data_IF_961233081384
#
_entry.id   IF_961233081384
#
_cell.length_a   1.000
_cell.length_b   1.000
_cell.length_c   1.000
_cell.angle_alpha   90.00
_cell.angle_beta   90.00
_cell.angle_gamma   90.00
#
_symmetry.space_group_name_H-M   'P 1'
#
loop_
_entity.id
_entity.type
_entity.pdbx_description
1 polymer ?
#
# COMPACT_ATOMS: atom_id res chain seq x y z
N UNK A 1 0.91 -16.13 -6.25
CA UNK A 1 0.21 -15.55 -7.45
C UNK A 1 -0.72 -16.74 -8.29
N UNK A 2 -0.37 -17.17 -8.24
CA UNK A 2 -1.30 -18.85 -8.76
C UNK A 2 -2.58 -19.19 -8.07
N UNK A 3 -2.13 -19.28 -6.42
CA UNK A 3 -3.13 -19.55 -5.39
C UNK A 3 -3.93 -18.25 -5.39
N UNK A 4 -3.97 -17.05 -5.25
CA UNK A 4 -4.22 -16.25 -5.36
C UNK A 4 -5.72 -15.92 -6.51
N UNK A 5 -5.46 -16.01 -7.45
CA UNK A 5 -6.12 -16.58 -8.76
C UNK A 5 -7.31 -17.75 -8.66
N UNK A 6 -6.69 -18.74 -8.06
CA UNK A 6 -7.58 -19.49 -7.45
C UNK A 6 -8.04 -19.38 -6.54
N UNK A 7 -7.97 -18.31 -5.39
CA UNK A 7 -9.24 -18.42 -4.64
C UNK A 7 -9.84 -17.68 -4.97
N UNK A 8 -9.77 -16.76 -5.72
CA UNK A 8 -11.16 -15.17 -6.62
C UNK A 8 -11.68 -16.39 -7.21
N UNK A 9 -11.54 -17.56 -8.04
CA UNK A 9 -12.08 -18.60 -8.65
C UNK A 9 -13.23 -18.85 -7.78
N UNK A 10 -12.75 -19.78 -6.45
CA UNK A 10 -13.65 -20.23 -5.39
C UNK A 10 -14.35 -19.22 -4.88
N UNK A 11 -14.08 -17.87 -4.61
CA UNK A 11 -14.76 -16.90 -4.17
C UNK A 11 -16.21 -16.70 -5.05
N UNK A 12 -16.20 -16.48 -5.59
CA UNK A 12 -17.04 -16.36 -6.69
C UNK A 12 -17.97 -17.55 -7.22
N UNK A 13 -17.45 -18.68 -7.40
CA UNK A 13 -17.99 -20.41 -7.54
C UNK A 13 -19.20 -20.90 -6.45
N UNK A 14 -18.16 -20.48 -5.19
CA UNK A 14 -18.91 -20.85 -3.81
C UNK A 14 -19.67 -20.50 -2.94
N UNK A 15 -19.02 -18.80 -3.05
CA UNK A 15 -19.90 -17.56 -2.16
C UNK A 15 -20.62 -16.71 -2.88
N UNK A 16 -20.43 -16.50 -4.34
CA UNK A 16 -21.10 -15.47 -5.52
C UNK A 16 -20.53 -14.02 -5.14
N UNK A 17 -19.54 -14.17 -4.37
CA UNK A 17 -18.63 -12.97 -4.09
C UNK A 17 -18.78 -11.88 -5.45
N UNK A 18 -19.36 -10.47 -4.76
CA UNK A 18 -19.35 -9.39 -5.64
C UNK A 18 -17.99 -8.59 -5.72
N UNK A 19 -16.95 -8.99 -4.79
CA UNK A 19 -15.66 -8.10 -5.00
C UNK A 19 -14.53 -9.39 -4.26
N UNK A 20 -13.50 -9.45 -4.12
CA UNK A 20 -12.57 -10.74 -3.96
C UNK A 20 -11.41 -9.42 -3.15
N UNK A 21 -11.50 -9.43 -2.15
CA UNK A 21 -10.40 -9.00 -1.22
C UNK A 21 -9.00 -10.03 -0.80
N UNK A 22 -7.80 -9.86 -1.55
CA UNK A 22 -6.60 -10.76 -1.11
C UNK A 22 -5.64 -9.82 -0.32
N UNK A 23 -4.75 -10.46 0.05
CA UNK A 23 -3.44 -10.19 1.00
C UNK A 23 -1.76 -10.87 0.93
N UNK A 24 -1.79 -11.15 0.46
CA UNK A 24 -0.48 -11.56 -0.34
C UNK A 24 0.65 -10.78 0.67
N UNK A 25 1.27 -11.82 2.14
CA UNK A 25 1.80 -11.59 2.82
C UNK A 25 3.34 -12.10 2.71
N UNK A 26 4.25 -11.42 3.13
CA UNK A 26 5.65 -12.66 3.09
C UNK A 26 5.49 -13.58 4.71
N UNK A 27 5.86 -14.78 4.28
CA UNK A 27 6.33 -15.27 5.34
C UNK A 27 6.72 -15.25 6.51
N UNK A 28 8.08 -15.30 6.58
CA UNK A 28 8.62 -14.49 7.65
C UNK A 28 9.17 -13.01 7.85
N UNK A 29 8.59 -12.03 7.39
CA UNK A 29 8.48 -10.96 7.66
C UNK A 29 7.01 -10.19 7.69
N UNK A 30 6.21 -10.85 7.42
CA UNK A 30 4.56 -10.40 7.74
C UNK A 30 4.29 -8.81 7.13
N UNK A 31 5.31 -8.59 6.06
CA UNK A 31 4.68 -7.34 5.63
C UNK A 31 4.18 -7.65 4.04
N UNK A 32 3.44 -6.72 2.73
CA UNK A 32 2.91 -7.04 1.74
C UNK A 32 3.92 -6.12 0.68
N UNK A 33 5.02 -5.22 1.37
CA UNK A 33 5.98 -4.93 0.46
C UNK A 33 7.73 -5.20 0.16
N UNK A 34 7.56 -6.75 0.51
CA UNK A 34 8.84 -7.55 -0.41
C UNK A 34 8.69 -7.35 -1.47
N UNK A 35 10.08 -7.70 -2.10
CA UNK A 35 9.80 -7.71 -3.81
C UNK A 35 9.08 -8.95 -4.59
N UNK A 36 9.19 -9.73 -3.85
CA UNK A 36 8.08 -11.04 -4.31
C UNK A 36 7.07 -10.82 -4.24
N UNK A 37 6.74 -10.24 -2.73
CA UNK A 37 5.15 -10.34 -3.03
C UNK A 37 4.67 -9.31 -3.49
N UNK A 38 5.31 -8.23 -3.86
CA UNK A 38 4.83 -7.09 -4.62
C UNK A 38 4.68 -7.71 -6.49
N UNK A 39 5.45 -8.68 -6.67
CA UNK A 39 5.29 -9.42 -7.70
C UNK A 39 4.04 -9.97 -8.11
N UNK A 40 3.98 -10.83 -6.67
CA UNK A 40 2.51 -11.73 -6.99
C UNK A 40 1.27 -10.82 -6.80
N UNK A 41 1.30 -9.68 -6.23
CA UNK A 41 0.20 -9.19 -6.49
C UNK A 41 -0.10 -8.18 -7.98
N UNK A 42 0.99 -7.96 -8.00
CA UNK A 42 1.00 -7.49 -9.87
C UNK A 42 0.37 -8.65 -10.53
N UNK A 43 1.28 -9.69 -10.76
CA UNK A 43 0.92 -10.93 -11.94
C UNK A 43 -0.67 -11.37 -11.42
N UNK A 44 -1.36 -11.68 -10.10
CA UNK A 44 -2.26 -12.01 -10.05
C UNK A 44 -3.23 -11.04 -10.14
N UNK A 45 -3.06 -9.79 -9.88
CA UNK A 45 -4.06 -8.74 -10.10
C UNK A 45 -4.36 -8.76 -11.51
N UNK A 46 -2.69 -8.22 -12.46
CA UNK A 46 -3.10 -8.28 -13.92
C UNK A 46 -4.22 -9.82 -14.42
N UNK A 47 -3.82 -10.66 -14.01
CA UNK A 47 -4.36 -12.20 -14.24
C UNK A 47 -6.07 -11.62 -14.00
N UNK A 48 -6.78 -11.13 -12.68
CA UNK A 48 -7.83 -11.19 -12.82
C UNK A 48 -8.40 -10.53 -13.08
N UNK A 49 -8.19 -9.09 -13.33
CA UNK A 49 -8.65 -7.73 -14.19
C UNK A 49 -8.84 -7.55 -15.32
N UNK A 50 -7.84 -8.60 -16.20
CA UNK A 50 -7.92 -8.72 -17.74
C UNK A 50 -8.92 -9.96 -17.85
N UNK A 51 -9.69 -10.77 -16.98
CA UNK A 51 -10.19 -11.92 -17.71
C UNK A 51 -11.54 -11.85 -17.03
N UNK A 52 -11.59 -11.07 -15.70
CA UNK A 52 -13.01 -10.63 -15.18
C UNK A 52 -13.42 -9.12 -15.25
N UNK A 53 -14.73 -9.18 -14.80
CA UNK A 53 -15.37 -7.78 -14.57
C UNK A 53 -15.46 -7.29 -13.14
N UNK A 54 -14.60 -8.33 -12.05
CA UNK A 54 -15.37 -8.22 -10.80
C UNK A 54 -13.86 -6.77 -10.25
N UNK A 55 -14.75 -6.53 -9.33
CA UNK A 55 -13.51 -5.11 -7.84
C UNK A 55 -12.93 -6.25 -7.23
N UNK A 56 -11.70 -6.06 -7.24
CA UNK A 56 -10.27 -6.74 -6.97
C UNK A 56 -9.86 -5.92 -5.59
N UNK A 57 -9.35 -6.23 -4.64
CA UNK A 57 -9.00 -5.19 -3.99
C UNK A 57 -7.36 -6.20 -3.14
N UNK A 58 -6.64 -5.32 -2.55
CA UNK A 58 -5.50 -6.08 -1.88
C UNK A 58 -4.92 -5.13 -0.88
N UNK A 59 -4.72 -5.61 0.42
CA UNK A 59 -4.51 -5.12 1.64
C UNK A 59 -2.97 -5.03 1.45
N UNK A 60 -2.82 -3.94 1.95
CA UNK A 60 -0.89 -3.64 1.41
C UNK A 60 -0.89 -3.32 3.42
N UNK A 61 -0.20 -4.64 3.95
CA UNK A 61 0.50 -4.32 5.36
C UNK A 61 1.84 -3.89 4.68
N UNK A 62 2.51 -2.98 5.67
CA UNK A 62 3.82 -1.91 5.59
C UNK A 62 4.23 -2.87 6.73
N UNK A 63 5.91 -2.82 6.66
CA UNK A 63 6.70 -2.96 7.65
C UNK A 63 6.89 -1.49 8.64
N UNK A 64 6.95 -0.77 8.22
CA UNK A 64 7.12 0.83 8.82
C UNK A 64 6.08 0.69 9.48
N UNK A 65 6.31 1.82 10.70
CA UNK A 65 5.12 2.43 11.42
C UNK A 65 4.58 3.81 10.95
N UNK A 66 3.70 4.40 11.79
CA UNK A 66 2.99 5.10 11.55
C UNK A 66 3.77 6.65 11.30
N UNK A 67 3.74 7.73 10.54
CA UNK A 67 4.15 8.50 10.32
C UNK A 67 5.97 8.82 10.19
N UNK A 68 6.32 7.53 9.48
CA UNK A 68 7.98 7.35 9.20
C UNK A 68 8.08 7.60 7.90
N UNK A 69 9.12 7.76 7.48
CA UNK A 69 9.45 8.24 5.63
C UNK A 69 9.51 6.73 5.09
N UNK A 70 9.96 5.39 5.61
CA UNK A 70 9.68 4.54 4.97
C UNK A 70 8.66 3.97 4.91
N UNK A 71 7.53 4.17 5.87
CA UNK A 71 6.27 3.89 5.36
C UNK A 71 5.58 4.53 4.21
N UNK A 72 5.55 5.90 4.33
CA UNK A 72 5.22 6.41 2.55
C UNK A 72 6.07 5.99 1.56
N UNK A 73 7.42 5.53 1.95
CA UNK A 73 7.93 4.36 0.26
C UNK A 73 7.60 3.41 0.20
N UNK A 74 7.91 2.71 0.97
CA UNK A 74 6.88 1.12 0.93
C UNK A 74 5.06 1.11 0.64
N UNK A 75 4.29 2.00 1.07
CA UNK A 75 3.06 2.28 0.63
C UNK A 75 3.13 2.82 -0.85
N UNK A 76 4.11 3.67 -1.18
CA UNK A 76 4.15 4.14 -2.76
C UNK A 76 4.49 3.15 -3.62
N UNK A 77 5.25 2.12 -3.30
CA UNK A 77 5.60 0.72 -3.77
C UNK A 77 4.63 0.21 -4.42
N UNK A 78 3.64 -0.03 -3.12
CA UNK A 78 2.96 -1.05 -3.18
C UNK A 78 1.58 -0.91 -3.62
N UNK A 79 1.30 0.33 -3.56
CA UNK A 79 -0.04 1.46 -4.51
C UNK A 79 0.56 1.90 -5.75
N UNK A 80 1.62 1.67 -6.20
CA UNK A 80 1.96 1.91 -7.17
C UNK A 80 1.90 0.63 -8.42
N UNK A 81 2.47 -0.65 -7.38
CA UNK A 81 2.14 -1.79 -8.19
C UNK A 81 0.85 -2.61 -8.00
N UNK A 82 -0.03 -1.84 -7.24
CA UNK A 82 -1.46 -2.23 -7.18
C UNK A 82 -2.37 -1.59 -8.14
N UNK A 83 -2.10 -0.06 -8.33
CA UNK A 83 -2.97 0.58 -8.93
C UNK A 83 -2.61 0.33 -10.86
N UNK A 84 -1.86 0.01 -10.99
CA UNK A 84 -0.92 -0.35 -12.49
C UNK A 84 -0.74 -1.85 -12.36
N UNK A 85 -1.18 -2.41 -12.20
CA UNK A 85 -1.78 -3.81 -12.20
C UNK A 85 -3.41 -3.95 -12.71
N UNK A 86 -4.14 -2.73 -12.34
CA UNK A 86 -5.70 -2.98 -12.54
C UNK A 86 -6.64 -3.37 -11.03
N UNK A 87 -5.57 -3.34 -10.20
CA UNK A 87 -6.45 -3.63 -8.59
C UNK A 87 -6.72 -2.02 -8.35
N UNK A 88 -8.32 -2.23 -7.68
CA UNK A 88 -8.96 -1.71 -6.89
C UNK A 88 -8.24 -0.71 -5.42
N UNK A 89 -7.87 0.15 -5.56
CA UNK A 89 -6.76 1.05 -4.51
C UNK A 89 -7.21 1.14 -2.98
N UNK A 90 -6.67 0.43 -2.35
CA UNK A 90 -7.07 0.52 -0.92
C UNK A 90 -5.63 0.91 -0.09
N UNK A 91 -6.04 1.51 1.28
CA UNK A 91 -5.06 2.23 2.14
C UNK A 91 -4.37 1.24 2.77
N UNK A 92 -2.92 1.73 2.70
CA UNK A 92 -2.20 0.58 3.48
C UNK A 92 -1.95 0.83 5.06
N UNK A 93 -1.30 -0.10 5.72
CA UNK A 93 -1.59 -0.66 7.13
C UNK A 93 -0.04 -0.20 7.52
N UNK A 94 0.03 0.66 9.01
CA UNK A 94 1.17 0.67 9.09
C UNK A 94 1.12 -0.86 9.99
N UNK A 95 2.75 -0.55 10.69
CA UNK A 95 3.29 -1.23 11.74
C UNK A 95 2.59 -2.71 11.59
N UNK A 96 2.21 -3.77 10.33
CA UNK A 96 2.17 -4.79 10.14
C UNK A 96 0.64 -5.14 10.52
N UNK A 97 0.10 -3.75 11.12
CA UNK A 97 -1.42 -3.71 11.66
C UNK A 97 -1.32 -4.81 13.02
N UNK A 98 0.09 -5.11 13.53
CA UNK A 98 0.06 -5.86 14.85
C UNK A 98 0.10 -5.26 16.13
N UNK A 99 0.22 -3.83 16.01
CA UNK A 99 -0.22 -2.62 17.43
C UNK A 99 -1.20 -1.93 17.56
N UNK A 100 -1.28 -2.17 18.63
CA UNK A 100 -3.11 -0.97 18.86
C UNK A 100 -2.42 0.17 18.77
N UNK A 101 -3.17 1.03 18.18
CA UNK A 101 -3.25 2.52 18.22
C UNK A 101 -2.01 2.94 17.45
N UNK A 102 -1.41 1.83 16.37
CA UNK A 102 -0.42 2.62 15.41
C UNK A 102 -0.67 3.14 13.98
N UNK A 103 -2.10 3.75 13.69
CA UNK A 103 -2.44 4.34 12.61
C UNK A 103 -2.80 5.55 12.46
N UNK A 104 -2.65 6.49 12.37
CA UNK A 104 -2.78 8.04 11.71
C UNK A 104 -3.74 8.52 10.99
N UNK A 105 -4.60 9.28 11.16
CA UNK A 105 -4.81 9.93 9.37
C UNK A 105 -3.89 10.43 8.62
N UNK A 106 -2.81 10.57 8.79
CA UNK A 106 -1.46 10.64 8.35
C UNK A 106 -1.37 10.10 7.19
N UNK A 107 -0.86 8.74 7.70
CA UNK A 107 -0.95 7.55 6.65
C UNK A 107 -2.06 7.45 5.34
N UNK A 108 -3.51 7.49 5.91
CA UNK A 108 -4.71 7.28 4.44
C UNK A 108 -4.54 8.83 4.09
N UNK A 109 -3.95 9.70 4.21
CA UNK A 109 -3.77 11.21 3.50
C UNK A 109 -2.89 10.88 2.82
N UNK A 110 -1.93 10.48 3.11
CA UNK A 110 -0.78 9.97 2.62
C UNK A 110 -0.84 8.82 1.25
N UNK A 111 -1.72 8.18 1.66
CA UNK A 111 -1.51 6.59 0.67
C UNK A 111 -3.42 7.40 -0.02
N UNK A 112 -3.38 8.41 -0.10
CA UNK A 112 -4.87 9.07 -1.01
C UNK A 112 -4.08 9.39 -1.93
N UNK A 113 -3.13 10.52 -1.87
CA UNK A 113 -2.20 11.26 -2.78
C UNK A 113 -1.28 10.55 -3.29
N UNK A 114 -0.55 9.29 -3.03
CA UNK A 114 0.46 8.35 -3.63
C UNK A 114 -1.15 7.73 -4.87
N UNK A 115 -1.72 7.79 -4.68
CA UNK A 115 -3.28 6.74 -5.30
C UNK A 115 -3.62 7.77 -6.36
N UNK A 116 -3.48 8.77 -6.01
CA UNK A 116 -3.64 9.94 -7.19
C UNK A 116 -2.97 10.36 -8.20
N UNK A 117 -1.71 10.20 -7.42
CA UNK A 117 -0.43 10.39 -8.63
C UNK A 117 -0.39 9.07 -9.11
N UNK A 118 -0.72 7.79 -8.78
CA UNK A 118 -0.50 6.71 -9.51
C UNK A 118 -1.92 6.48 -10.79
N UNK A 119 -2.59 7.03 -10.56
CA UNK A 119 -3.56 7.19 -11.57
C UNK A 119 -3.28 6.99 -12.77
N UNK A 120 -3.88 6.48 -13.85
CA UNK A 120 -3.66 6.53 -14.79
C UNK A 120 -1.43 6.38 -15.87
N UNK A 121 -1.02 5.77 -14.78
CA UNK A 121 0.89 5.49 -14.47
C UNK A 121 0.78 3.94 -15.98
N UNK A 122 1.58 4.13 -16.72
CA UNK A 122 2.05 2.97 -17.20
C UNK A 122 2.17 2.04 -16.64
N UNK A 123 1.81 0.94 -17.08
CA UNK A 123 2.78 -0.03 -16.14
C UNK A 123 4.51 -0.49 -16.02
N UNK A 124 5.25 0.28 -17.47
CA UNK A 124 6.46 0.00 -17.12
C UNK A 124 6.79 1.13 -16.55
N UNK A 125 6.38 2.33 -16.81
CA UNK A 125 6.53 3.49 -15.80
C UNK A 125 6.61 3.47 -14.14
N UNK A 126 5.18 2.42 -13.94
CA UNK A 126 5.06 1.62 -12.42
C UNK A 126 6.05 1.24 -12.00
N UNK A 127 6.73 0.22 -12.76
CA UNK A 127 7.60 -0.76 -12.45
C UNK A 127 9.36 -0.06 -12.53
N UNK A 128 9.37 0.57 -13.29
CA UNK A 128 11.09 1.43 -12.99
C UNK A 128 10.81 2.24 -11.50
N UNK A 129 9.61 2.93 -11.81
CA UNK A 129 9.67 3.24 -10.13
C UNK A 129 9.75 2.89 -9.09
N UNK A 130 8.92 1.47 -8.92
CA UNK A 130 8.94 0.40 -7.75
C UNK A 130 10.28 0.20 -7.65
N UNK A 131 11.20 -0.20 -8.88
CA UNK A 131 12.39 -0.61 -9.09
C UNK A 131 13.28 0.56 -7.96
N UNK A 132 13.16 1.44 -8.14
CA UNK A 132 14.05 2.60 -7.31
C UNK A 132 13.43 3.19 -6.11
N UNK A 133 12.33 2.53 -6.21
CA UNK A 133 11.78 2.77 -4.33
C UNK A 133 12.10 1.76 -3.52
N UNK A 134 12.04 0.13 -3.99
CA UNK A 134 12.51 -0.32 -3.49
C UNK A 134 14.07 -0.36 -3.30
N UNK A 135 14.97 -0.01 -4.13
CA UNK A 135 16.43 0.71 -3.47
C UNK A 135 16.74 1.12 -2.19
N UNK A 136 15.66 2.18 -2.25
CA UNK A 136 15.57 2.66 -0.71
C UNK A 136 14.71 2.46 0.56
N UNK A 137 14.23 1.13 0.74
CA UNK A 137 14.23 0.36 1.73
C UNK A 137 14.07 -0.73 1.52
N UNK A 138 14.81 -1.90 1.05
CA UNK A 138 14.66 -3.21 1.10
C UNK A 138 15.78 -3.67 1.71
N UNK A 139 16.91 -2.68 2.07
CA UNK A 139 18.07 -3.13 2.51
C UNK A 139 18.46 -2.51 3.99
N UNK A 140 17.15 -1.60 4.12
CA UNK A 140 16.90 -1.12 5.49
C UNK A 140 16.44 -2.39 6.62
N UNK A 141 17.11 -2.81 7.65
CA UNK A 141 16.71 -4.00 8.31
C UNK A 141 15.34 -3.44 8.87
N UNK A 142 14.10 -4.87 8.72
CA UNK A 142 12.93 -4.54 9.18
C UNK A 142 12.80 -4.34 10.72
N UNK A 143 13.76 -3.15 11.08
CA UNK A 143 13.05 -3.14 12.93
C UNK A 143 12.25 -1.72 12.25
N UNK A 144 11.10 -2.56 13.66
CA UNK A 144 10.30 -0.99 13.33
C UNK A 144 11.08 0.38 13.83
N UNK A 145 10.94 1.21 12.98
CA UNK A 145 11.35 2.28 13.67
C UNK A 145 10.80 3.11 14.71
N UNK A 146 11.17 4.01 15.93
CA UNK A 146 10.54 4.26 16.60
C UNK A 146 9.11 5.06 16.36
N UNK A 147 7.97 4.45 16.09
CA UNK A 147 6.92 4.84 15.75
C UNK A 147 6.69 5.26 16.81
N UNK A 148 5.30 6.47 16.45
CA UNK A 148 4.65 7.05 17.60
C UNK A 148 3.06 6.69 17.91
N UNK A 149 3.02 6.10 18.47
CA UNK A 149 1.21 6.00 18.27
C UNK A 149 0.12 6.53 18.72
N UNK A 150 -0.64 6.64 18.11
CA UNK A 150 -2.01 7.55 17.48
C UNK A 150 -2.09 8.31 18.57
N UNK A 151 -2.02 7.63 20.53
CA UNK A 151 -2.23 8.50 21.35
C UNK A 151 -1.14 9.68 21.48
N UNK A 152 -0.07 8.91 21.45
CA UNK A 152 1.58 10.36 21.46
C UNK A 152 1.18 11.16 20.09
N UNK A 153 0.49 10.65 19.45
CA UNK A 153 0.63 11.27 18.17
C UNK A 153 -0.46 12.53 18.18
N UNK A 154 -1.55 12.56 18.72
CA UNK A 154 -2.46 13.61 18.81
C UNK A 154 -3.16 14.41 20.11
N UNK A 155 -1.73 13.63 21.17
CA UNK A 155 -1.83 14.84 22.16
C UNK A 155 -1.63 16.11 22.58
N UNK A 156 -0.96 17.00 21.06
CA UNK A 156 -0.95 18.60 20.36
C UNK A 156 -2.07 18.91 20.00
N UNK A 157 -3.42 19.19 20.57
CA UNK A 157 -4.83 19.77 20.13
C UNK A 157 -5.47 19.52 19.24
N UNK A 158 -6.96 19.85 19.70
CA UNK A 158 -7.47 18.96 18.45
C UNK A 158 -6.95 19.18 16.70
N UNK A 159 -6.45 18.44 15.47
CA UNK A 159 -6.21 18.28 14.60
C UNK A 159 -6.81 19.42 13.92
N UNK A 160 -6.38 21.04 13.88
CA UNK A 160 -6.42 21.90 12.53
C UNK A 160 -5.23 21.40 12.02
N UNK A 161 -5.09 21.01 10.30
CA UNK A 161 -4.21 21.26 9.30
C UNK A 161 -3.53 22.05 9.34
N UNK A 162 -1.90 21.79 9.53
CA UNK A 162 -0.61 23.07 9.64
C UNK A 162 -1.06 23.41 8.10
N UNK A 163 -1.41 24.48 7.94
CA UNK A 163 -1.40 25.20 6.42
C UNK A 163 0.50 25.56 6.39
N UNK A 164 1.39 25.19 6.04
CA UNK A 164 2.18 25.15 5.05
C UNK A 164 2.12 25.52 3.17
N UNK A 165 1.91 26.71 3.66
CA UNK A 165 2.28 27.62 2.33
C UNK A 165 3.40 28.20 2.36
N UNK A 166 4.11 27.44 1.48
CA UNK A 166 5.02 27.90 0.61
C UNK A 166 4.58 29.12 0.04
N UNK A 167 4.77 30.11 0.40
CA UNK A 167 4.45 31.55 -0.54
C UNK A 167 6.62 31.44 -1.17
N UNK A 168 5.74 31.10 -2.81
CA UNK A 168 6.51 31.22 -3.91
C UNK A 168 6.02 32.50 -4.60
N UNK A 169 6.38 33.43 -4.35
CA UNK A 169 6.57 34.92 -4.89
C UNK A 169 6.94 34.53 -6.34
N UNK A 170 6.22 34.73 -7.14
CA UNK A 170 6.74 34.91 -8.86
C UNK A 170 5.90 35.77 -9.45
N UNK A 171 5.93 36.36 -10.30
CA UNK A 171 4.91 37.35 -11.36
C UNK A 171 3.73 37.97 -10.86
#
# INVERSE_FOLDING_TARGET
AVANVAYRIIGRVLFDCAYHLTFPVHITRGCSTMRDVLWCVAVSSQAISRNTKELVWSLGYIAAGPMTRQFFLESAAYIATAISSGLSVQTTHPAKAVLNDYITPMEMRGSVEITEACVGMKRTEANELVKDLLTLYETKSTTLPSARSTRTATTSKPASPARNTSTSTAR
#
